data_IF_024644341851
#
_entry.id   IF_024644341851
#
_cell.length_a   1.000
_cell.length_b   1.000
_cell.length_c   1.000
_cell.angle_alpha   90.00
_cell.angle_beta   90.00
_cell.angle_gamma   90.00
#
_symmetry.space_group_name_H-M   'P 1'
#
loop_
_entity.id
_entity.type
_entity.pdbx_description
1 polymer ?
#
# COMPACT_ATOMS: atom_id res chain seq x y z
N UNK A 1 -4.91 21.95 2.90
CA UNK A 1 -4.62 20.28 3.10
C UNK A 1 -2.73 20.49 2.14
N UNK A 2 -1.64 20.39 3.36
CA UNK A 2 -0.53 19.92 2.94
C UNK A 2 -0.23 19.03 1.96
N UNK A 3 0.30 18.51 1.08
CA UNK A 3 1.67 17.60 0.85
C UNK A 3 1.91 16.50 1.27
N UNK A 4 0.96 15.09 2.16
CA UNK A 4 1.68 14.46 3.09
C UNK A 4 3.12 13.51 2.11
N UNK A 5 3.94 13.25 2.93
CA UNK A 5 4.54 12.60 2.32
C UNK A 5 5.45 11.09 3.79
N UNK A 6 5.22 9.81 3.24
CA UNK A 6 5.03 8.78 3.94
C UNK A 6 6.11 7.91 3.26
N UNK A 7 6.29 6.23 3.93
CA UNK A 7 6.36 5.10 3.19
C UNK A 7 5.52 4.45 3.22
N UNK A 8 5.58 3.18 2.47
CA UNK A 8 4.40 2.04 2.04
C UNK A 8 4.32 0.71 2.75
N UNK A 9 5.52 0.90 3.92
CA UNK A 9 5.44 0.01 4.80
C UNK A 9 6.45 -0.63 5.06
N UNK A 10 6.94 -1.70 3.73
CA UNK A 10 8.36 -2.09 4.13
C UNK A 10 9.31 -1.66 4.42
N UNK A 11 10.45 -1.73 5.04
CA UNK A 11 11.62 -1.87 5.19
C UNK A 11 12.32 -2.96 5.00
N UNK A 12 13.94 -2.29 5.14
CA UNK A 12 15.18 -3.31 5.33
C UNK A 12 15.46 -3.88 7.26
N UNK A 13 16.12 -4.76 6.91
CA UNK A 13 16.67 -5.11 8.40
C UNK A 13 15.17 -6.29 9.23
N UNK A 14 16.34 -6.20 10.64
CA UNK A 14 15.16 -7.59 11.85
C UNK A 14 14.84 -6.65 12.49
N UNK A 15 15.09 -5.69 12.74
CA UNK A 15 14.97 -4.19 13.89
C UNK A 15 13.77 -3.59 13.75
N UNK A 16 12.66 -4.21 14.69
CA UNK A 16 11.61 -2.68 14.38
C UNK A 16 11.57 -1.32 14.87
N UNK A 17 12.83 -1.64 16.63
CA UNK A 17 13.14 -0.76 16.66
C UNK A 17 14.02 0.44 15.96
N UNK A 18 15.10 -0.22 15.61
CA UNK A 18 15.75 0.74 14.43
C UNK A 18 14.55 1.25 12.88
N UNK A 19 14.29 0.75 12.42
CA UNK A 19 12.90 0.90 11.73
C UNK A 19 12.21 1.90 12.04
N UNK A 20 11.52 2.09 12.95
CA UNK A 20 10.88 3.36 13.50
C UNK A 20 10.76 4.31 14.44
N UNK A 21 12.87 4.02 14.62
CA UNK A 21 13.36 5.41 14.82
C UNK A 21 13.41 6.32 13.17
N UNK A 22 14.16 5.69 11.87
CA UNK A 22 14.09 5.93 10.73
C UNK A 22 12.33 6.50 10.75
N UNK A 23 11.48 6.13 10.65
CA UNK A 23 10.11 6.49 10.40
C UNK A 23 9.92 7.57 11.25
N UNK A 24 10.20 7.56 12.48
CA UNK A 24 9.97 9.01 13.35
C UNK A 24 10.69 10.15 12.94
N UNK A 25 11.61 9.86 12.37
CA UNK A 25 13.04 11.09 12.13
C UNK A 25 12.59 11.41 10.94
N UNK A 26 11.71 10.62 9.81
CA UNK A 26 11.98 11.15 8.25
C UNK A 26 10.56 11.15 8.02
N UNK A 27 9.55 10.38 8.33
CA UNK A 27 8.14 10.86 8.05
C UNK A 27 6.96 12.12 8.93
N UNK A 28 7.92 12.59 9.54
CA UNK A 28 6.98 13.76 10.01
C UNK A 28 5.72 13.43 11.04
N UNK A 29 4.59 13.94 10.59
CA UNK A 29 2.97 13.56 11.33
C UNK A 29 2.53 12.26 10.85
N UNK A 30 2.76 11.78 9.71
CA UNK A 30 2.45 10.01 9.45
C UNK A 30 3.25 8.78 9.58
N UNK A 31 3.13 8.88 10.32
CA UNK A 31 4.22 7.49 10.47
C UNK A 31 3.28 5.96 10.22
N UNK A 32 4.23 5.60 9.00
CA UNK A 32 3.44 4.57 8.72
C UNK A 32 4.13 3.04 9.90
N UNK A 33 3.38 2.11 9.61
CA UNK A 33 3.98 0.97 10.71
C UNK A 33 4.89 0.41 10.06
N UNK A 34 5.97 -0.10 10.24
CA UNK A 34 7.33 -0.80 9.84
C UNK A 34 6.87 -2.62 9.77
N UNK A 35 6.52 -2.54 8.33
CA UNK A 35 7.02 -4.43 7.82
C UNK A 35 8.51 -4.61 7.60
N UNK A 36 8.44 -5.46 8.39
CA UNK A 36 10.11 -6.13 7.73
C UNK A 36 10.12 -7.33 7.16
N UNK A 37 10.09 -8.16 6.08
CA UNK A 37 10.22 -8.96 5.15
C UNK A 37 11.44 -10.08 5.45
N UNK A 38 12.35 -9.81 5.72
CA UNK A 38 13.76 -10.18 6.43
C UNK A 38 13.30 -11.26 7.15
N UNK A 39 11.97 -10.59 8.78
CA UNK A 39 11.57 -12.03 9.62
C UNK A 39 10.81 -12.42 9.36
N UNK A 40 10.67 -12.57 8.11
CA UNK A 40 9.56 -13.60 7.24
C UNK A 40 7.98 -13.41 7.54
N UNK A 41 7.64 -12.08 7.93
CA UNK A 41 6.75 -11.54 7.65
C UNK A 41 5.96 -10.47 7.09
N UNK A 42 5.75 -10.65 5.24
CA UNK A 42 5.41 -9.68 4.68
C UNK A 42 4.18 -9.21 4.37
N UNK A 43 3.49 -7.86 3.84
CA UNK A 43 2.17 -7.89 3.99
C UNK A 43 1.02 -8.81 3.43
N UNK A 44 1.65 -9.57 3.07
CA UNK A 44 0.93 -10.82 2.54
C UNK A 44 0.67 -11.16 4.09
N UNK A 45 1.34 -11.94 4.45
CA UNK A 45 1.45 -12.77 5.90
C UNK A 45 1.53 -11.97 7.03
N UNK A 46 1.21 -10.61 7.42
CA UNK A 46 0.08 -10.02 8.20
C UNK A 46 -0.94 -9.85 8.05
N UNK A 47 -1.23 -10.01 6.94
CA UNK A 47 -2.71 -9.74 6.47
C UNK A 47 -3.67 -10.83 6.82
N UNK A 48 -2.96 -12.14 6.50
CA UNK A 48 -3.50 -13.73 6.85
C UNK A 48 -3.52 -13.59 8.87
N UNK A 49 -2.79 -12.96 9.20
CA UNK A 49 -2.81 -13.39 10.42
C UNK A 49 -3.73 -12.43 11.25
N UNK A 50 -4.49 -11.54 10.59
CA UNK A 50 -5.79 -10.45 11.10
C UNK A 50 -6.79 -11.22 10.20
N UNK A 51 -6.96 -11.85 9.94
CA UNK A 51 -8.47 -12.92 9.35
C UNK A 51 -9.10 -13.50 10.40
N UNK A 52 -10.06 -12.55 10.93
CA UNK A 52 -11.22 -13.58 11.77
C UNK A 52 -11.89 -14.66 10.71
N UNK A 53 -11.57 -15.80 11.48
CA UNK A 53 -12.51 -17.23 11.34
C UNK A 53 -12.09 -18.03 10.05
N UNK A 54 -10.61 -16.79 9.22
CA UNK A 54 -10.07 -17.81 8.02
C UNK A 54 -8.56 -18.23 8.83
N UNK A 55 -8.12 -19.10 8.36
CA UNK A 55 -6.82 -20.15 8.78
C UNK A 55 -6.01 -20.30 7.34
N UNK A 56 -4.67 -19.53 7.68
CA UNK A 56 -4.27 -20.23 6.50
C UNK A 56 -2.62 -21.00 6.75
N UNK A 57 -2.05 -21.61 6.08
CA UNK A 57 -0.80 -22.18 6.50
C UNK A 57 0.26 -21.91 5.28
N UNK A 58 1.37 -22.04 5.62
CA UNK A 58 2.54 -21.95 4.18
C UNK A 58 2.37 -23.24 3.20
N UNK A 59 1.99 -22.99 2.06
CA UNK A 59 1.72 -24.79 1.40
C UNK A 59 3.20 -24.03 0.37
N UNK A 60 3.64 -24.91 -0.32
CA UNK A 60 4.65 -25.07 -1.57
C UNK A 60 5.12 -24.59 -2.35
N UNK A 61 3.93 -23.34 -2.77
CA UNK A 61 3.77 -22.09 -3.65
C UNK A 61 3.38 -20.75 -3.14
N UNK A 62 2.68 -20.94 -2.23
CA UNK A 62 2.17 -20.11 -1.61
C UNK A 62 1.34 -20.36 -1.04
N UNK A 63 0.31 -19.68 0.32
CA UNK A 63 -0.69 -19.76 1.82
C UNK A 63 -1.41 -20.50 1.01
N UNK A 64 -2.09 -21.48 1.81
CA UNK A 64 -3.28 -22.47 1.70
C UNK A 64 -4.35 -21.81 2.82
N UNK A 65 -5.51 -22.02 2.30
CA UNK A 65 -6.79 -22.15 3.29
C UNK A 65 -6.79 -23.47 4.10
N UNK A 66 -6.57 -23.69 5.24
CA UNK A 66 -6.78 -24.25 6.60
C UNK A 66 -8.23 -24.67 7.62
N UNK A 67 -8.67 -26.05 7.44
CA UNK A 67 -9.72 -25.95 8.24
C UNK A 67 -9.22 -25.69 9.93
N UNK A 68 -8.39 -25.92 10.12
CA UNK A 68 -7.70 -25.44 11.51
C UNK A 68 -6.89 -24.63 11.66
N UNK A 69 -6.62 -23.47 12.75
CA UNK A 69 -5.66 -22.78 13.39
C UNK A 69 -4.12 -23.04 13.15
N UNK A 70 -3.44 -23.17 12.53
CA UNK A 70 -2.60 -23.57 12.32
C UNK A 70 -1.24 -22.45 13.51
N UNK A 71 -0.14 -22.80 13.88
CA UNK A 71 0.72 -22.76 14.17
C UNK A 71 1.53 -21.03 14.15
N UNK A 72 1.52 -21.56 12.64
CA UNK A 72 2.19 -20.29 11.90
C UNK A 72 1.26 -19.01 12.03
N UNK A 73 0.49 -19.10 11.87
CA UNK A 73 -0.65 -17.98 12.25
C UNK A 73 -0.59 -17.71 13.34
N UNK A 74 -0.31 -18.37 14.58
CA UNK A 74 -0.73 -17.74 15.70
C UNK A 74 0.95 -16.80 16.12
N UNK A 75 2.12 -17.36 15.49
CA UNK A 75 3.27 -16.87 15.78
C UNK A 75 3.28 -15.72 14.66
N UNK A 76 2.91 -15.35 13.74
CA UNK A 76 2.08 -14.40 12.90
C UNK A 76 1.76 -13.25 13.86
N UNK A 77 0.76 -13.37 14.16
CA UNK A 77 -0.19 -12.76 15.06
C UNK A 77 1.00 -12.36 16.55
N UNK A 78 1.12 -13.03 17.06
CA UNK A 78 2.14 -13.01 18.25
C UNK A 78 3.08 -12.12 18.03
N UNK A 79 4.02 -12.17 16.54
CA UNK A 79 4.79 -10.55 16.32
C UNK A 79 4.20 -9.91 15.73
N UNK A 80 3.14 -9.70 15.23
CA UNK A 80 2.00 -8.35 15.31
C UNK A 80 2.35 -7.65 15.92
N UNK A 81 2.10 -8.31 17.48
CA UNK A 81 1.76 -7.87 18.99
C UNK A 81 3.21 -7.04 19.50
N UNK A 82 4.33 -8.11 19.41
CA UNK A 82 5.57 -7.61 19.74
C UNK A 82 5.64 -6.23 19.12
N UNK A 83 5.78 -6.34 17.55
CA UNK A 83 6.50 -5.45 16.70
C UNK A 83 5.56 -4.06 17.10
N UNK A 84 4.33 -4.28 17.03
CA UNK A 84 3.41 -2.98 17.84
C UNK A 84 4.10 -2.32 19.28
N UNK A 85 4.52 -3.25 20.21
CA UNK A 85 5.05 -3.17 21.48
C UNK A 85 6.10 -2.30 21.15
N UNK A 86 7.27 -2.72 20.15
CA UNK A 86 8.48 -1.90 19.98
C UNK A 86 8.36 -0.44 19.19
N UNK A 87 6.99 -0.41 18.29
CA UNK A 87 7.21 0.77 18.31
C UNK A 87 6.45 1.73 18.92
N UNK A 88 5.37 1.69 19.65
CA UNK A 88 4.97 1.97 21.04
C UNK A 88 6.42 2.40 21.49
N UNK A 89 7.18 1.21 22.13
CA UNK A 89 8.35 1.88 23.13
C UNK A 89 9.13 3.10 22.17
N UNK A 90 8.95 3.04 20.72
CA UNK A 90 10.00 3.78 20.19
C UNK A 90 9.28 5.00 20.41
N UNK A 91 8.17 5.17 19.58
CA UNK A 91 7.50 6.37 19.78
C UNK A 91 6.76 6.96 20.76
N UNK A 92 6.24 6.36 21.46
CA UNK A 92 5.59 6.76 22.60
C UNK A 92 3.85 6.69 22.50
N UNK A 93 3.04 7.06 23.15
CA UNK A 93 2.13 6.73 23.02
C UNK A 93 1.01 8.05 22.57
N UNK A 94 1.73 9.07 21.96
CA UNK A 94 1.11 10.19 21.35
C UNK A 94 1.92 10.51 20.29
N UNK A 95 1.27 10.54 18.91
CA UNK A 95 1.67 10.59 18.02
C UNK A 95 0.60 11.19 16.73
N UNK A 96 0.76 12.04 15.72
CA UNK A 96 -0.02 12.17 14.82
C UNK A 96 -1.34 11.83 14.35
N UNK A 97 -0.64 10.96 13.49
CA UNK A 97 -1.02 10.17 13.01
C UNK A 97 -0.32 8.22 12.64
N UNK A 98 -1.29 7.25 12.51
CA UNK A 98 -0.66 6.14 12.25
C UNK A 98 -1.03 5.96 10.66
N UNK A 99 -0.30 5.18 10.16
CA UNK A 99 -0.46 4.59 8.78
C UNK A 99 -0.31 3.04 8.57
N UNK A 100 -1.14 1.98 8.68
CA UNK A 100 -1.24 0.63 8.74
C UNK A 100 -1.32 0.55 7.11
N UNK A 101 -0.81 -0.77 7.16
CA UNK A 101 -0.52 -1.56 5.57
C UNK A 101 -1.21 -2.95 5.49
N UNK A 102 -2.10 -3.08 4.30
CA UNK A 102 -2.76 -4.45 4.70
C UNK A 102 -3.00 -4.85 3.27
N UNK A 103 -2.46 -5.93 2.64
CA UNK A 103 -2.66 -6.82 1.45
C UNK A 103 -4.68 -6.55 0.84
N UNK A 104 -4.90 -5.98 -0.51
CA UNK A 104 -6.41 -6.02 -0.52
C UNK A 104 -7.02 -7.08 -1.39
N UNK A 105 -8.10 -7.24 -1.19
CA UNK A 105 -8.77 -8.12 -1.96
C UNK A 105 -8.38 -9.30 -2.63
N UNK A 106 -7.94 -8.62 -3.90
CA UNK A 106 -7.66 -9.63 -5.10
C UNK A 106 -6.63 -9.49 -4.86
N UNK A 107 -5.15 -9.31 -4.53
CA UNK A 107 -3.92 -9.70 -4.39
C UNK A 107 -4.23 -10.86 -3.24
N UNK A 108 -4.68 -10.24 -1.75
CA UNK A 108 -5.00 -11.48 -1.07
C UNK A 108 -5.84 -13.16 -1.98
N UNK A 109 -6.80 -12.66 -2.46
CA UNK A 109 -7.25 -14.13 -3.05
C UNK A 109 -6.53 -14.55 -4.00
N UNK A 110 -5.48 -13.93 -4.43
CA UNK A 110 -4.55 -14.70 -5.32
C UNK A 110 -3.60 -14.70 -5.33
N UNK A 111 -2.96 -15.35 -3.63
CA UNK A 111 -1.91 -15.31 -3.23
C UNK A 111 -2.29 -16.17 -2.20
N UNK A 112 -3.51 -16.32 -1.72
CA UNK A 112 -4.26 -18.35 -1.53
C UNK A 112 -4.70 -19.02 -2.21
N UNK A 113 -4.23 -20.36 -1.90
CA UNK A 113 -4.46 -21.53 -2.62
C UNK A 113 -6.01 -21.86 -1.58
N UNK A 114 -6.75 -22.66 -2.28
CA UNK A 114 -7.58 -23.66 -1.79
C UNK A 114 -7.31 -25.09 -1.55
N UNK A 115 -7.61 -25.78 -0.69
CA UNK A 115 -7.14 -27.37 -1.12
C UNK A 115 -6.57 -27.92 -1.91
N UNK A 116 -7.62 -27.44 -3.01
CA UNK A 116 -7.20 -28.10 -4.01
C UNK A 116 -6.31 -27.95 -5.25
N UNK A 117 -5.73 -26.53 -4.82
CA UNK A 117 -4.48 -25.83 -5.58
C UNK A 117 -4.57 -24.92 -6.16
N UNK A 118 -5.75 -24.54 -6.46
CA UNK A 118 -6.59 -23.14 -6.92
C UNK A 118 -6.43 -21.95 -6.20
N UNK A 119 -6.19 -21.08 -6.93
CA UNK A 119 -6.27 -19.37 -6.31
C UNK A 119 -7.72 -19.29 -6.02
N UNK A 120 -7.71 -19.24 -4.42
CA UNK A 120 -9.14 -18.94 -4.02
C UNK A 120 -9.61 -17.93 -4.43
N UNK A 121 -8.65 -16.66 -5.80
CA UNK A 121 -9.59 -15.73 -6.63
C UNK A 121 -10.71 -16.43 -7.50
N UNK A 122 -10.32 -17.78 -8.12
CA UNK A 122 -11.36 -18.18 -8.61
C UNK A 122 -12.36 -19.30 -8.16
N UNK A 123 -12.58 -19.24 -6.80
CA UNK A 123 -13.81 -19.72 -6.36
C UNK A 123 -14.64 -18.27 -5.64
N UNK A 124 -15.72 -17.78 -6.25
CA UNK A 124 -16.89 -16.88 -6.02
C UNK A 124 -17.06 -17.11 -4.05
N UNK A 125 -17.26 -18.15 -3.71
CA UNK A 125 -17.14 -17.72 -1.87
C UNK A 125 -16.42 -17.81 -1.57
N UNK A 126 -15.23 -18.26 -1.65
CA UNK A 126 -14.27 -17.99 -1.24
C UNK A 126 -13.03 -16.64 -1.22
N UNK A 127 -13.44 -15.95 -2.21
CA UNK A 127 -13.41 -14.86 -2.69
C UNK A 127 -13.84 -13.82 -1.59
N UNK A 128 -15.15 -13.61 -1.65
CA UNK A 128 -16.39 -12.94 -1.11
C UNK A 128 -15.79 -13.88 0.56
N UNK A 129 -15.85 -14.84 1.37
CA UNK A 129 -15.37 -14.93 2.72
C UNK A 129 -14.52 -14.13 3.18
N UNK A 130 -13.03 -14.49 2.05
CA UNK A 130 -12.19 -13.36 2.36
C UNK A 130 -11.90 -11.98 1.80
N UNK A 131 -12.81 -11.56 1.37
CA UNK A 131 -13.18 -10.45 1.57
C UNK A 131 -14.26 -9.55 2.76
N UNK A 132 -14.98 -10.17 2.93
CA UNK A 132 -15.95 -10.02 4.69
C UNK A 132 -15.07 -10.44 6.00
N UNK A 133 -13.51 -11.16 5.58
CA UNK A 133 -13.11 -11.41 6.72
C UNK A 133 -11.88 -10.47 6.83
N UNK A 134 -11.53 -9.94 5.35
CA UNK A 134 -10.22 -8.68 5.47
C UNK A 134 -10.99 -7.73 6.05
N UNK A 135 -12.38 -7.35 5.67
CA UNK A 135 -13.11 -5.98 6.60
C UNK A 135 -12.96 -5.89 7.94
N UNK A 136 -13.62 -7.19 8.26
CA UNK A 136 -13.55 -7.15 10.10
C UNK A 136 -12.43 -7.46 10.40
N UNK A 137 -11.14 -7.67 9.80
CA UNK A 137 -9.55 -7.93 10.39
C UNK A 137 -8.85 -6.24 10.32
N UNK A 138 -9.77 -5.88 9.58
CA UNK A 138 -8.84 -3.98 9.22
C UNK A 138 -9.76 -3.40 10.37
N UNK A 139 -11.07 -3.84 10.77
CA UNK A 139 -11.54 -3.12 11.59
C UNK A 139 -11.21 -3.22 12.88
N UNK A 140 -10.92 -4.70 13.09
CA UNK A 140 -10.19 -5.03 14.47
C UNK A 140 -8.88 -3.69 14.65
N UNK A 141 -7.80 -4.67 13.70
CA UNK A 141 -6.96 -4.07 13.26
C UNK A 141 -6.76 -2.50 13.50
N UNK A 142 -7.24 -1.43 12.93
CA UNK A 142 -7.66 -0.58 13.18
C UNK A 142 -7.96 -0.06 14.59
N UNK A 143 -8.98 -0.49 15.17
CA UNK A 143 -9.01 -0.22 16.56
C UNK A 143 -7.97 -0.46 17.41
N UNK A 144 -7.44 -1.70 17.38
CA UNK A 144 -6.34 -2.07 18.39
C UNK A 144 -5.16 -0.57 18.02
N UNK A 145 -4.36 -0.97 16.92
CA UNK A 145 -3.58 0.22 17.01
C UNK A 145 -4.24 1.99 17.51
N UNK A 146 -5.32 2.27 16.74
CA UNK A 146 -6.36 3.59 17.40
C UNK A 146 -6.02 3.75 19.30
N UNK A 147 -6.25 2.67 19.74
CA UNK A 147 -6.27 2.35 21.06
C UNK A 147 -4.91 2.21 21.76
N UNK A 148 -3.73 1.61 21.10
CA UNK A 148 -2.70 2.07 21.74
C UNK A 148 -2.19 3.19 21.39
N UNK A 149 -1.78 3.85 20.41
CA UNK A 149 -1.36 5.10 20.08
C UNK A 149 -2.37 6.43 20.44
N UNK A 150 -3.17 6.31 21.07
CA UNK A 150 -4.05 7.10 21.18
C UNK A 150 -4.41 8.10 19.72
N UNK A 151 -4.21 7.76 18.67
CA UNK A 151 -4.11 8.97 17.42
C UNK A 151 -5.26 8.19 16.04
N UNK A 152 -5.35 9.32 14.96
CA UNK A 152 -5.96 9.01 13.64
C UNK A 152 -5.04 7.37 13.28
N UNK A 153 -5.56 6.42 12.57
CA UNK A 153 -5.44 4.90 11.96
C UNK A 153 -5.79 5.30 10.21
N UNK A 154 -4.78 5.64 9.52
CA UNK A 154 -4.59 5.65 7.88
C UNK A 154 -4.57 4.41 7.14
N UNK A 155 -5.48 3.89 6.65
CA UNK A 155 -5.23 2.20 6.03
C UNK A 155 -5.45 2.27 4.89
N UNK A 156 -3.79 1.51 4.51
CA UNK A 156 -3.58 1.62 3.01
C UNK A 156 -3.83 0.00 2.73
N UNK A 157 -4.43 -0.18 1.36
CA UNK A 157 -4.69 -1.15 0.88
C UNK A 157 -3.13 -1.69 -0.25
N UNK A 158 -2.80 -3.01 -0.13
CA UNK A 158 -1.86 -2.97 -1.39
C UNK A 158 -2.18 -4.34 -2.33
N UNK A 159 -2.28 -3.40 -3.78
CA UNK A 159 -2.69 -4.29 -4.67
C UNK A 159 -1.63 -4.86 -5.49
N UNK A 160 -0.50 -4.68 -5.36
CA UNK A 160 0.77 -5.71 -6.64
C UNK A 160 0.09 -5.97 -7.28
N UNK A 161 -0.65 -7.76 -7.20
CA UNK A 161 -1.29 -8.25 -8.39
C UNK A 161 -2.28 -7.65 -9.01
N UNK A 162 -3.00 -6.67 -8.75
CA UNK A 162 -4.45 -5.83 -9.45
C UNK A 162 -4.52 -6.24 -10.92
N UNK A 163 -3.10 -5.52 -11.56
CA UNK A 163 -3.05 -5.83 -12.65
C UNK A 163 -2.93 -6.80 -13.47
N UNK A 164 -2.42 -7.75 -13.38
CA UNK A 164 -2.07 -9.47 -13.54
C UNK A 164 -3.78 -9.92 -13.23
N UNK A 165 -4.42 -9.75 -12.11
CA UNK A 165 -5.97 -9.97 -11.99
C UNK A 165 -6.70 -9.49 -12.82
N UNK A 166 -6.70 -8.24 -13.54
CA UNK A 166 -7.15 -7.60 -14.53
C UNK A 166 -7.14 -8.48 -16.13
N UNK A 167 -5.45 -8.60 -16.17
CA UNK A 167 -5.24 -9.29 -17.60
C UNK A 167 -5.21 -10.74 -17.34
N UNK A 168 -5.67 -11.38 -16.34
CA UNK A 168 -6.03 -12.81 -16.51
C UNK A 168 -4.58 -13.59 -16.78
N UNK A 169 -3.35 -12.67 -16.32
CA UNK A 169 -2.32 -13.49 -16.12
C UNK A 169 -1.50 -13.90 -15.64
N UNK A 170 -2.32 -14.16 -14.27
CA UNK A 170 -1.47 -15.08 -13.14
C UNK A 170 -1.56 -16.32 -13.49
N UNK A 171 0.16 -17.11 -13.09
CA UNK A 171 -0.39 -18.30 -13.48
C UNK A 171 -1.49 -19.10 -12.70
N UNK A 172 -2.11 -20.34 -13.04
CA UNK A 172 -2.68 -21.56 -12.29
C UNK A 172 -2.00 -22.46 -12.05
N UNK A 173 -2.71 -23.98 -11.80
CA UNK A 173 -2.02 -24.70 -11.29
C UNK A 173 -1.54 -25.19 -12.12
N UNK A 174 -1.59 -25.59 -13.19
CA UNK A 174 -0.99 -25.72 -14.48
C UNK A 174 -0.87 -24.73 -15.82
N UNK A 175 0.16 -25.12 -16.96
CA UNK A 175 -0.37 -24.33 -17.89
C UNK A 175 -1.68 -24.19 -18.88
N UNK A 176 -2.25 -25.33 -18.40
CA UNK A 176 -3.62 -25.38 -19.13
C UNK A 176 -4.94 -24.61 -17.89
N UNK A 177 -4.53 -24.10 -16.74
CA UNK A 177 -5.36 -23.91 -15.90
C UNK A 177 -5.40 -22.54 -16.18
N UNK A 178 -6.31 -21.63 -16.86
CA UNK A 178 -6.08 -20.63 -17.36
C UNK A 178 -6.60 -19.16 -16.51
N UNK A 179 -6.34 -18.70 -15.47
CA UNK A 179 -7.27 -17.45 -14.37
C UNK A 179 -8.38 -16.60 -15.05
N UNK A 180 -9.01 -16.24 -15.42
CA UNK A 180 -10.13 -15.27 -16.11
C UNK A 180 -9.81 -13.67 -15.78
N UNK A 181 -9.63 -12.82 -16.90
CA UNK A 181 -9.70 -11.44 -16.32
C UNK A 181 -10.71 -11.10 -16.25
N UNK A 182 -10.60 -10.06 -15.30
CA UNK A 182 -11.49 -9.43 -14.69
C UNK A 182 -11.79 -8.21 -14.85
N UNK A 183 -12.99 -7.44 -15.95
CA UNK A 183 -13.51 -5.97 -16.13
C UNK A 183 -12.85 -4.82 -14.65
N UNK A 184 -12.48 -4.21 -15.17
CA UNK A 184 -11.87 -2.75 -14.23
C UNK A 184 -13.24 -2.64 -13.32
N UNK A 185 -14.61 -2.88 -13.96
CA UNK A 185 -16.28 -2.34 -13.08
C UNK A 185 -15.90 -3.23 -12.03
N UNK A 186 -15.89 -4.29 -12.28
CA UNK A 186 -15.95 -5.84 -10.84
C UNK A 186 -14.65 -5.84 -9.60
N UNK A 187 -13.25 -5.16 -10.40
CA UNK A 187 -12.51 -4.54 -9.76
C UNK A 187 -12.91 -3.95 -8.87
N UNK A 188 -13.24 -2.72 -9.23
CA UNK A 188 -13.25 -1.39 -8.50
C UNK A 188 -14.76 -0.99 -7.89
N UNK A 189 -15.68 -2.20 -7.71
CA UNK A 189 -17.26 -2.51 -7.03
C UNK A 189 -16.45 -3.25 -5.82
N UNK A 190 -15.60 -4.30 -6.32
CA UNK A 190 -14.78 -4.99 -4.82
C UNK A 190 -14.30 -4.21 -4.19
N UNK A 191 -13.34 -3.37 -4.99
CA UNK A 191 -12.39 -2.82 -3.67
C UNK A 191 -13.19 -1.49 -2.97
N UNK A 192 -14.51 -0.83 -3.54
CA UNK A 192 -15.29 0.02 -2.83
C UNK A 192 -16.08 -0.30 -1.25
N UNK A 193 -16.41 -1.47 -1.91
CA UNK A 193 -16.85 -2.60 -0.66
C UNK A 193 -15.86 -2.32 0.72
N UNK A 194 -14.64 -2.48 0.12
CA UNK A 194 -13.59 -3.01 1.59
C UNK A 194 -12.97 -1.23 1.30
N UNK A 195 -13.07 -0.37 1.14
CA UNK A 195 -12.75 0.92 1.33
C UNK A 195 -13.52 1.97 2.18
N UNK A 196 -15.02 1.78 2.01
CA UNK A 196 -16.08 2.24 2.24
C UNK A 196 -16.42 1.68 3.95
N UNK A 197 -16.24 0.24 3.93
CA UNK A 197 -16.14 -0.26 4.84
C UNK A 197 -15.79 -0.52 6.32
N UNK A 198 -14.16 -0.46 5.87
CA UNK A 198 -13.15 -0.34 6.61
C UNK A 198 -12.05 0.90 6.41
N UNK A 199 -12.72 1.57 6.45
CA UNK A 199 -12.34 3.31 6.06
C UNK A 199 -10.72 3.34 5.70
N UNK A 200 -10.45 2.61 4.25
CA UNK A 200 -9.74 2.81 4.01
C UNK A 200 -8.91 4.02 3.06
N UNK A 201 -7.98 4.48 2.98
CA UNK A 201 -7.60 6.11 2.62
C UNK A 201 -6.86 6.17 1.36
N UNK A 202 -5.93 4.86 1.41
CA UNK A 202 -4.80 4.70 0.41
C UNK A 202 -5.05 3.51 -1.00
N UNK A 203 -5.04 3.47 -1.56
CA UNK A 203 -5.14 2.43 -2.52
C UNK A 203 -3.36 2.20 -3.30
N UNK A 204 -2.48 1.35 -2.99
CA UNK A 204 -1.46 1.47 -3.24
C UNK A 204 -1.09 0.13 -4.69
N UNK A 205 -0.75 0.90 -5.98
CA UNK A 205 -0.88 0.35 -7.33
C UNK A 205 0.57 0.63 -7.89
N UNK A 206 1.69 0.80 -6.63
CA UNK A 206 2.87 1.02 -7.45
C UNK A 206 3.27 -0.35 -8.17
N UNK A 207 4.07 -0.30 -8.93
CA UNK A 207 5.59 -0.95 -9.70
C UNK A 207 4.29 -1.33 -11.15
N UNK A 208 3.42 -1.04 -11.45
CA UNK A 208 2.65 -1.67 -12.56
C UNK A 208 2.13 0.09 -13.31
N UNK A 209 1.32 -0.14 -14.56
CA UNK A 209 0.62 1.51 -14.94
C UNK A 209 0.03 0.99 -14.14
N UNK A 210 -0.89 2.34 -13.55
CA UNK A 210 -2.06 2.28 -12.74
C UNK A 210 -3.50 2.15 -13.62
N UNK A 211 -4.25 1.35 -12.92
CA UNK A 211 -5.67 1.70 -13.54
C UNK A 211 -6.32 2.30 -12.68
N UNK A 212 -6.67 3.72 -13.06
CA UNK A 212 -7.46 4.60 -13.06
C UNK A 212 -8.64 4.51 -12.99
N UNK A 213 -9.23 3.93 -13.61
CA UNK A 213 -10.54 3.49 -13.84
C UNK A 213 -10.97 2.50 -12.61
N UNK A 214 -10.12 1.81 -12.49
CA UNK A 214 -10.79 1.02 -11.24
C UNK A 214 -10.59 1.45 -9.64
N UNK A 215 -9.31 2.90 -9.91
CA UNK A 215 -9.43 3.42 -8.58
C UNK A 215 -10.82 4.53 -8.23
N UNK A 216 -11.09 4.92 -9.67
CA UNK A 216 -12.37 5.88 -9.48
C UNK A 216 -13.77 4.97 -9.31
N UNK A 217 -13.89 4.33 -9.59
CA UNK A 217 -14.88 3.33 -9.28
C UNK A 217 -15.00 2.73 -7.94
N UNK A 218 -13.77 2.36 -7.77
CA UNK A 218 -13.25 2.12 -6.21
C UNK A 218 -13.96 2.97 -5.31
N UNK A 219 -13.25 4.62 -5.45
CA UNK A 219 -13.63 5.80 -5.05
C UNK A 219 -12.72 5.80 -3.68
N UNK A 220 -11.59 5.74 -4.36
CA UNK A 220 -10.60 5.72 -3.22
C UNK A 220 -10.02 7.07 -2.76
N UNK A 221 -9.85 7.59 -1.74
CA UNK A 221 -9.40 9.33 -1.20
C UNK A 221 -8.01 9.37 -2.54
N UNK A 222 -6.74 8.20 -1.93
CA UNK A 222 -5.71 8.37 -2.58
C UNK A 222 -4.88 7.37 -3.28
N UNK A 223 -4.79 7.23 -4.75
CA UNK A 223 -4.27 6.38 -5.25
C UNK A 223 -2.53 6.84 -5.61
N UNK A 224 -1.75 5.49 -4.83
CA UNK A 224 -0.19 5.44 -4.88
C UNK A 224 0.30 4.88 -6.10
N UNK A 225 0.84 5.68 -6.76
CA UNK A 225 1.26 4.81 -8.19
C UNK A 225 2.73 5.47 -8.08
N UNK A 226 3.99 4.34 -9.17
CA UNK A 226 4.99 4.42 -9.41
C UNK A 226 4.67 5.32 -10.24
N UNK A 227 5.67 7.21 -10.47
CA UNK A 227 5.81 8.37 -11.29
C UNK A 227 5.97 7.99 -12.72
N UNK A 228 7.16 6.88 -12.43
CA UNK A 228 7.85 6.14 -14.17
C UNK A 228 6.36 5.82 -14.69
N UNK A 229 5.62 4.94 -14.44
CA UNK A 229 4.98 4.15 -14.80
C UNK A 229 3.36 5.24 -15.43
N UNK A 230 3.38 5.93 -14.67
CA UNK A 230 2.29 6.98 -15.45
C UNK A 230 3.15 8.19 -16.94
N UNK A 231 3.02 6.86 -18.10
CA UNK A 231 3.60 6.87 -19.36
C UNK A 231 2.28 7.19 -20.13
N UNK A 232 2.58 7.76 -21.37
CA UNK A 232 1.72 8.15 -22.50
C UNK A 232 0.34 8.56 -22.28
N UNK A 233 -0.52 8.84 -23.32
CA UNK A 233 -1.53 9.78 -23.48
C UNK A 233 -2.79 8.85 -22.39
N UNK A 234 -2.71 7.75 -22.30
CA UNK A 234 -4.10 7.26 -21.71
C UNK A 234 -4.13 7.33 -19.96
N UNK A 235 -2.36 7.30 -19.80
CA UNK A 235 -1.66 7.10 -18.44
C UNK A 235 -1.96 8.85 -17.62
N UNK A 236 -1.64 9.35 -18.85
CA UNK A 236 -2.30 10.76 -18.35
C UNK A 236 -3.12 11.47 -18.26
N UNK A 237 -4.22 10.86 -19.32
CA UNK A 237 -5.94 11.80 -19.14
C UNK A 237 -6.42 10.85 -17.97
N UNK A 238 -5.76 9.38 -17.74
CA UNK A 238 -6.44 8.46 -16.65
C UNK A 238 -6.10 9.25 -15.29
N UNK A 239 -4.82 9.93 -14.87
CA UNK A 239 -4.48 10.95 -13.57
C UNK A 239 -5.16 11.99 -14.02
N UNK A 240 -5.68 12.80 -15.31
CA UNK A 240 -5.89 14.05 -15.11
C UNK A 240 -7.20 14.59 -14.67
N UNK A 241 -8.05 12.97 -15.08
CA UNK A 241 -9.51 12.56 -14.91
C UNK A 241 -9.82 12.18 -13.15
N UNK A 242 -8.87 11.64 -12.57
CA UNK A 242 -8.71 11.12 -11.27
C UNK A 242 -8.38 12.21 -10.46
N UNK A 243 -7.70 13.44 -10.70
CA UNK A 243 -7.20 14.55 -9.93
C UNK A 243 -8.49 15.85 -10.20
N UNK A 244 -9.43 15.69 -11.79
CA UNK A 244 -10.81 16.31 -11.50
C UNK A 244 -11.79 15.99 -11.05
N UNK A 245 -11.65 14.46 -10.81
CA UNK A 245 -12.58 14.14 -9.63
C UNK A 245 -12.43 14.05 -8.20
N UNK A 246 -11.40 14.66 -8.06
CA UNK A 246 -10.94 14.94 -6.35
C UNK A 246 -10.36 14.06 -6.35
N UNK A 247 -9.71 13.24 -6.76
CA UNK A 247 -8.99 12.10 -6.07
C UNK A 247 -7.28 12.70 -5.70
N UNK A 248 -6.82 12.34 -4.72
CA UNK A 248 -5.43 12.69 -4.44
C UNK A 248 -4.58 11.44 -5.35
N UNK A 249 -3.15 12.14 -5.53
CA UNK A 249 -2.13 10.93 -5.97
C UNK A 249 -1.24 11.17 -5.69
N UNK A 250 -0.59 9.99 -4.76
CA UNK A 250 0.87 9.54 -4.47
C UNK A 250 1.64 9.15 -5.67
N UNK A 251 2.89 10.03 -5.52
CA UNK A 251 3.86 10.11 -6.48
C UNK A 251 4.64 9.15 -5.70
N UNK A 252 5.20 8.19 -6.40
CA UNK A 252 6.29 7.20 -6.15
C UNK A 252 7.31 7.48 -6.95
N UNK A 253 8.35 8.30 -5.94
CA UNK A 253 9.30 9.30 -7.11
C UNK A 253 10.92 8.65 -6.60
N UNK A 254 10.80 8.88 -5.37
CA UNK A 254 12.26 8.42 -4.59
C UNK A 254 12.89 7.30 -4.63
N UNK A 255 14.23 6.82 -4.71
CA UNK A 255 14.51 5.51 -4.57
C UNK A 255 15.58 5.31 -3.59
N UNK A 256 15.78 4.21 -3.20
CA UNK A 256 17.10 4.43 -2.07
C UNK A 256 18.11 4.25 -2.86
N UNK A 257 19.21 4.62 -2.29
CA UNK A 257 20.53 4.81 -3.22
C UNK A 257 20.37 5.80 -3.93
N UNK A 258 19.73 6.64 -4.66
CA UNK A 258 19.84 7.82 -5.63
C UNK A 258 20.17 9.37 -4.77
N UNK A 259 21.14 9.20 -5.91
CA UNK A 259 21.92 10.66 -5.21
C UNK A 259 21.06 12.40 -6.00
N UNK A 260 20.08 11.99 -6.72
CA UNK A 260 19.43 13.17 -7.50
C UNK A 260 18.79 14.12 -6.46
N UNK A 261 19.39 15.26 -6.61
CA UNK A 261 18.60 16.48 -5.90
C UNK A 261 17.53 16.56 -5.91
N UNK A 262 16.79 17.09 -4.82
CA UNK A 262 15.43 16.76 -4.67
C UNK A 262 14.79 17.78 -5.35
N UNK A 263 15.25 18.97 -5.51
CA UNK A 263 14.45 20.05 -6.62
C UNK A 263 14.34 19.61 -8.40
N UNK A 264 15.27 18.80 -8.57
CA UNK A 264 15.56 18.11 -9.77
C UNK A 264 13.68 17.36 -9.61
N UNK A 265 13.53 16.60 -8.39
CA UNK A 265 12.53 15.90 -8.44
C UNK A 265 11.35 16.76 -8.98
N UNK A 266 11.34 17.41 -7.87
CA UNK A 266 10.24 18.57 -7.51
C UNK A 266 10.29 19.35 -8.92
N UNK A 267 11.41 19.69 -9.64
CA UNK A 267 10.87 20.31 -11.11
C UNK A 267 10.14 19.38 -11.91
N UNK A 268 10.72 18.17 -12.22
CA UNK A 268 9.89 17.19 -13.18
C UNK A 268 8.73 16.78 -13.06
N UNK A 269 8.36 17.14 -11.87
CA UNK A 269 6.77 16.76 -11.46
C UNK A 269 6.19 18.36 -11.90
N UNK A 270 6.17 19.64 -11.55
CA UNK A 270 6.19 20.70 -11.76
C UNK A 270 5.68 20.72 -13.71
N UNK A 271 7.20 20.19 -14.45
CA UNK A 271 6.99 20.26 -15.59
C UNK A 271 5.54 19.56 -16.63
N UNK A 272 5.96 18.12 -15.82
CA UNK A 272 5.44 16.79 -15.96
C UNK A 272 3.44 18.12 -15.99
N UNK A 273 3.21 18.76 -14.71
CA UNK A 273 1.92 19.00 -14.85
C UNK A 273 1.52 20.31 -15.67
N UNK A 274 2.97 21.24 -16.03
CA UNK A 274 2.25 22.37 -16.92
C UNK A 274 1.96 21.68 -18.29
N UNK A 275 3.17 20.61 -19.14
CA UNK A 275 2.64 19.72 -19.95
C UNK A 275 1.54 18.79 -20.38
N UNK A 276 0.75 19.00 -19.22
CA UNK A 276 -0.50 18.09 -18.81
C UNK A 276 -1.66 18.86 -19.07
N UNK A 277 -1.07 20.24 -18.78
CA UNK A 277 -1.73 21.35 -18.42
C UNK A 277 -2.87 21.54 -16.98
N UNK A 278 -2.51 20.90 -16.28
CA UNK A 278 -3.29 20.63 -15.08
C UNK A 278 -2.54 22.26 -14.07
N UNK A 279 -3.70 22.74 -13.61
CA UNK A 279 -3.84 23.77 -12.50
C UNK A 279 -2.31 23.61 -11.30
N UNK A 280 -1.69 24.07 -11.15
CA UNK A 280 -0.48 24.04 -10.26
C UNK A 280 -0.98 23.67 -8.76
N UNK A 281 -1.71 24.47 -8.35
CA UNK A 281 -2.42 24.37 -6.89
C UNK A 281 -2.56 23.14 -6.51
N UNK A 282 -2.88 22.36 -7.81
CA UNK A 282 -3.35 21.15 -7.07
C UNK A 282 -2.06 20.28 -6.71
N UNK A 283 -0.71 20.45 -6.82
CA UNK A 283 0.17 20.32 -5.94
C UNK A 283 0.73 20.27 -4.93
N UNK A 284 0.00 21.70 -4.03
CA UNK A 284 -0.05 21.88 -3.04
C UNK A 284 -1.15 20.91 -2.07
N UNK A 285 -2.33 19.99 -2.89
CA UNK A 285 -3.76 19.86 -2.09
C UNK A 285 -4.02 18.64 -2.74
N UNK A 286 -3.71 18.09 -3.84
CA UNK A 286 -3.98 16.70 -4.65
C UNK A 286 -2.71 15.79 -4.96
N UNK A 287 -1.35 15.85 -4.49
CA UNK A 287 -0.48 15.34 -4.21
C UNK A 287 0.29 14.94 -3.17
N UNK A 288 0.54 13.73 -3.25
CA UNK A 288 1.56 13.05 -2.08
C UNK A 288 2.61 12.26 -2.46
N UNK A 289 3.81 12.34 -1.71
CA UNK A 289 4.92 11.74 -2.71
C UNK A 289 5.46 10.70 -0.93
N UNK A 290 5.82 9.91 -2.21
CA UNK A 290 6.43 8.80 -1.23
C UNK A 290 7.62 7.72 -2.30
N UNK A 291 8.57 7.15 -1.06
CA UNK A 291 9.28 6.71 -1.99
C UNK A 291 8.51 5.19 -3.84
N UNK A 292 9.25 5.16 -4.42
CA UNK A 292 8.83 4.23 -5.45
C UNK A 292 7.87 2.55 -5.73
N UNK A 293 8.17 1.90 -4.43
CA UNK A 293 8.10 0.91 -4.18
C UNK A 293 8.42 0.76 -2.79
N UNK A 294 8.00 -0.93 -2.60
CA UNK A 294 8.86 -0.97 -0.83
C UNK A 294 10.21 -0.78 -0.43
N UNK A 295 11.02 -0.45 0.76
CA UNK A 295 12.13 -0.43 0.68
C UNK A 295 13.00 -1.87 1.68
N UNK A 296 12.17 -2.67 1.63
CA UNK A 296 12.83 -4.27 1.83
C UNK A 296 14.49 -4.11 1.25
N UNK A 297 14.30 -4.47 0.31
CA UNK A 297 15.85 -4.50 -0.54
C UNK A 297 16.62 -3.40 -0.22
N UNK A 298 16.73 -2.72 0.32
CA UNK A 298 18.35 -1.51 0.60
C UNK A 298 18.57 -1.60 1.70
N UNK A 299 19.88 -1.10 1.99
CA UNK A 299 20.08 -1.05 3.95
C UNK A 299 18.83 0.23 3.87
N UNK A 300 19.34 0.40 5.63
CA UNK A 300 18.50 1.04 6.66
C UNK A 300 18.86 2.91 6.29
N UNK A 301 19.91 2.73 5.98
CA UNK A 301 20.88 4.03 5.71
C UNK A 301 20.22 4.57 3.61
N UNK A 302 19.94 3.80 3.28
CA UNK A 302 19.30 4.38 2.12
C UNK A 302 18.12 4.64 2.06
N UNK A 303 17.32 3.16 3.17
CA UNK A 303 15.81 3.83 3.33
C UNK A 303 15.56 4.69 3.72
N UNK A 304 15.67 5.43 4.82
CA UNK A 304 16.08 7.04 5.48
C UNK A 304 16.33 7.89 4.20
N UNK A 305 17.27 7.98 3.56
CA UNK A 305 17.73 8.57 2.71
C UNK A 305 16.68 9.20 1.96
N UNK A 306 15.70 7.82 1.37
CA UNK A 306 14.62 8.22 0.18
C UNK A 306 13.57 8.27 1.11
N UNK A 307 13.17 8.29 2.38
CA UNK A 307 12.39 8.92 3.13
C UNK A 307 12.67 10.32 3.03
N UNK A 308 13.65 10.72 3.67
CA UNK A 308 14.28 12.19 3.56
C UNK A 308 13.93 12.65 2.25
N UNK A 309 14.31 12.69 1.53
CA UNK A 309 14.05 12.90 0.22
C UNK A 309 12.34 12.72 -0.59
N UNK A 310 11.73 12.36 -0.15
CA UNK A 310 10.22 12.38 -0.16
C UNK A 310 9.86 13.55 0.80
N UNK A 311 9.97 13.47 1.70
CA UNK A 311 9.71 14.69 2.58
C UNK A 311 10.15 16.09 2.25
N UNK A 312 11.61 16.15 1.41
CA UNK A 312 11.81 17.29 0.49
C UNK A 312 11.41 17.67 -0.44
N UNK A 313 10.78 16.49 -1.16
CA UNK A 313 10.17 17.16 -2.63
C UNK A 313 8.53 17.16 -2.05
N UNK A 314 8.18 17.17 -1.07
CA UNK A 314 6.76 17.27 -0.67
C UNK A 314 6.74 18.67 -0.24
N UNK A 315 7.66 19.15 0.70
CA UNK A 315 7.98 20.36 1.13
C UNK A 315 8.25 21.54 -0.03
N UNK A 316 8.58 20.94 -1.16
CA UNK A 316 9.11 21.90 -2.03
C UNK A 316 8.12 22.20 -2.68
N UNK A 317 6.95 20.94 -2.84
CA UNK A 317 5.73 20.98 -4.07
C UNK A 317 4.51 21.76 -2.85
N UNK A 318 4.66 21.92 -1.86
CA UNK A 318 3.81 22.54 -0.69
C UNK A 318 3.95 24.28 -1.45
N UNK A 319 5.34 24.52 -1.32
CA UNK A 319 5.40 25.71 -0.31
C UNK A 319 5.99 26.68 -1.56
N UNK A 320 6.73 25.94 -2.83
CA UNK A 320 7.17 26.79 -4.12
C UNK A 320 6.41 26.17 -5.43
N UNK A 321 5.44 25.42 -5.35
CA UNK A 321 5.06 25.03 -6.42
C UNK A 321 4.84 26.20 -7.88
N UNK A 322 4.60 27.72 -7.38
CA UNK A 322 4.50 28.55 -8.39
C UNK A 322 6.70 28.59 -8.91
N UNK A 323 6.87 28.45 -8.07
CA UNK A 323 8.62 28.64 -8.34
C UNK A 323 9.28 27.59 -9.09
N UNK A 324 8.95 26.94 -8.70
CA UNK A 324 9.64 25.63 -9.47
C UNK A 324 9.55 25.32 -11.15
#
# INVERSE_FOLDING_TARGET
>A
MTVNFYGLGELPGASIIAAADIVAGETGDLRQLPILPARGVDVVGLTTGILPGINVDAGPRSWVLSTRPQLRTRRIWDRVEADLDQCEQAWGTRIDAVKIQVTGPWTLSASIELSNGHRALTDTGALRDLTESLIAGIQEYSADVRARFDTEVYVQLDEPLLAQVRDGSLPGTSQFDEIPSINDADLGERLAGVIERAEVRYLNQTGYPPLWKVAQVAGVETCQVTLDTVRGSEQYDGMGHALAAGMRVGLGMTRAGDDRDPRHLAVDVARMWDELGLDRTLLTHAVDVHPRGGLADCTLLDAAAALRTARTVADMLDKDAGDL
#
